data_IF_922536113402
#
_entry.id   IF_922536113402
#
_cell.length_a   1.000
_cell.length_b   1.000
_cell.length_c   1.000
_cell.angle_alpha   90.00
_cell.angle_beta   90.00
_cell.angle_gamma   90.00
#
_symmetry.space_group_name_H-M   'P 1'
#
loop_
_entity.id
_entity.type
_entity.pdbx_description
1 polymer ?
#
# COMPACT_ATOMS: atom_id res chain seq x y z
N UNK A 1 -23.73 -6.33 17.56
CA UNK A 1 -22.32 -6.71 18.03
C UNK A 1 -21.30 -5.67 18.20
N UNK A 2 -20.67 -5.59 19.03
CA UNK A 2 -19.30 -4.25 19.17
C UNK A 2 -18.17 -5.23 18.97
N UNK A 3 -17.71 -5.06 17.78
CA UNK A 3 -16.34 -6.06 16.85
C UNK A 3 -15.29 -4.90 17.80
N UNK A 4 -14.14 -5.70 17.95
CA UNK A 4 -12.88 -5.29 18.37
C UNK A 4 -12.05 -4.39 17.03
N UNK A 5 -11.74 -3.08 17.11
CA UNK A 5 -11.37 -2.67 15.78
C UNK A 5 -10.16 -3.38 15.74
N UNK A 6 -9.44 -3.60 16.56
CA UNK A 6 -7.75 -4.03 16.28
C UNK A 6 -7.52 -5.77 15.78
N UNK A 7 -8.89 -6.68 16.37
CA UNK A 7 -9.10 -7.59 15.44
C UNK A 7 -9.86 -7.63 14.29
N UNK A 8 -10.38 -6.58 13.98
CA UNK A 8 -10.66 -6.23 12.58
C UNK A 8 -9.47 -5.69 11.22
N UNK A 9 -8.89 -5.03 12.07
CA UNK A 9 -7.78 -4.69 11.10
C UNK A 9 -6.38 -5.78 11.29
N UNK A 10 -6.52 -6.29 12.33
CA UNK A 10 -5.90 -7.68 12.30
C UNK A 10 -6.27 -8.95 11.22
N UNK A 11 -7.19 -9.08 10.64
CA UNK A 11 -8.19 -9.51 10.01
C UNK A 11 -8.12 -9.34 8.98
N UNK A 12 -7.95 -8.22 8.27
CA UNK A 12 -7.39 -7.50 7.17
C UNK A 12 -6.07 -7.69 6.54
N UNK A 13 -5.38 -7.67 7.30
CA UNK A 13 -3.71 -7.76 7.19
C UNK A 13 -3.42 -9.60 6.89
N UNK A 14 -4.23 -10.47 7.51
CA UNK A 14 -4.03 -11.41 7.65
C UNK A 14 -4.53 -11.97 6.12
N UNK A 15 -5.80 -11.38 6.05
CA UNK A 15 -6.43 -12.32 4.08
C UNK A 15 -5.95 -11.17 3.57
N UNK A 16 -4.41 -10.21 3.58
CA UNK A 16 -4.40 -9.39 2.27
C UNK A 16 -2.72 -10.49 2.49
N UNK A 17 -2.18 -11.19 3.56
CA UNK A 17 -1.10 -11.83 3.67
C UNK A 17 -0.94 -13.55 3.22
N UNK A 18 -2.41 -14.07 3.22
CA UNK A 18 -2.93 -15.38 2.86
C UNK A 18 -3.58 -15.23 1.13
N UNK A 19 -3.51 -14.01 0.83
CA UNK A 19 -4.09 -14.64 -0.46
C UNK A 19 -2.74 -15.60 -1.50
N UNK A 20 -3.38 -16.12 -2.48
CA UNK A 20 -2.57 -17.52 -3.38
C UNK A 20 -1.11 -16.49 -3.95
N UNK A 21 -1.43 -14.96 -4.14
CA UNK A 21 -0.50 -14.01 -4.76
C UNK A 21 -0.55 -13.04 -3.82
N UNK A 22 0.90 -12.62 -3.77
CA UNK A 22 0.60 -11.56 -3.03
C UNK A 22 -0.07 -10.01 -4.52
N UNK A 23 -0.63 -9.11 -3.33
CA UNK A 23 -1.61 -8.31 -4.30
C UNK A 23 -0.77 -7.51 -5.22
N UNK A 24 0.41 -6.91 -5.07
CA UNK A 24 1.16 -6.61 -6.29
C UNK A 24 1.31 -7.59 -7.32
N UNK A 25 1.32 -9.13 -6.90
CA UNK A 25 1.38 -10.18 -8.25
C UNK A 25 3.25 -10.24 -8.11
N UNK A 26 3.90 -11.66 -7.57
CA UNK A 26 5.15 -12.41 -7.92
C UNK A 26 5.66 -11.50 -9.22
N UNK A 27 5.17 -11.29 -10.06
CA UNK A 27 5.33 -10.91 -11.51
C UNK A 27 6.40 -9.55 -11.57
N UNK A 28 5.60 -8.68 -10.65
CA UNK A 28 6.00 -7.55 -10.42
C UNK A 28 6.14 -6.76 -8.97
N UNK A 29 6.59 -8.04 -8.69
CA UNK A 29 7.07 -7.48 -6.65
C UNK A 29 8.76 -6.80 -7.09
N UNK A 30 9.38 -7.69 -7.98
CA UNK A 30 10.50 -7.16 -8.04
C UNK A 30 10.65 -5.80 -8.20
N UNK A 31 9.74 -5.45 -9.54
CA UNK A 31 9.90 -4.11 -10.01
C UNK A 31 9.42 -2.82 -8.89
N UNK A 32 8.38 -3.20 -7.89
CA UNK A 32 8.08 -2.13 -6.75
C UNK A 32 9.53 -2.53 -6.11
N UNK A 33 10.38 -3.36 -5.82
CA UNK A 33 11.26 -3.18 -4.74
C UNK A 33 12.64 -2.08 -5.71
N UNK A 34 12.72 -2.38 -7.00
CA UNK A 34 13.72 -1.07 -7.51
C UNK A 34 13.02 0.32 -7.51
N UNK A 35 11.98 0.14 -7.09
CA UNK A 35 11.54 2.16 -6.94
C UNK A 35 12.27 3.00 -6.39
N UNK A 36 12.88 2.01 -5.39
CA UNK A 36 13.76 2.64 -4.04
C UNK A 36 15.19 3.08 -4.32
N UNK A 37 15.35 2.14 -5.16
CA UNK A 37 16.74 2.62 -6.03
C UNK A 37 16.67 3.96 -6.90
N UNK A 38 15.73 4.53 -7.08
CA UNK A 38 15.07 5.93 -8.26
C UNK A 38 15.87 7.21 -7.09
N UNK A 39 16.73 7.65 -7.30
CA UNK A 39 16.98 9.05 -6.76
C UNK A 39 15.97 9.86 -6.76
N UNK A 40 15.24 10.45 -8.17
CA UNK A 40 14.46 11.45 -8.46
C UNK A 40 12.92 10.85 -8.20
N UNK A 41 12.01 12.02 -7.16
CA UNK A 41 11.07 11.59 -7.40
C UNK A 41 10.18 11.21 -7.87
N UNK A 42 9.50 12.09 -8.82
CA UNK A 42 9.02 12.29 -9.76
C UNK A 42 9.43 11.05 -10.70
N UNK A 43 10.29 10.83 -10.67
CA UNK A 43 10.80 9.83 -11.88
C UNK A 43 9.96 8.15 -11.47
N UNK A 44 10.24 8.09 -9.98
CA UNK A 44 9.84 7.50 -9.04
C UNK A 44 8.04 7.49 -9.24
N UNK A 45 7.41 8.57 -8.94
CA UNK A 45 6.32 8.50 -9.21
C UNK A 45 5.65 7.89 -10.21
N UNK A 46 6.25 8.61 -11.60
CA UNK A 46 5.79 7.92 -12.65
C UNK A 46 6.21 6.35 -12.80
N UNK A 47 7.36 5.87 -12.54
CA UNK A 47 7.21 4.38 -12.62
C UNK A 47 6.05 3.62 -11.61
N UNK A 48 5.77 3.98 -10.55
CA UNK A 48 5.27 3.76 -9.60
C UNK A 48 3.55 3.60 -10.02
N UNK A 49 3.15 4.79 -10.52
CA UNK A 49 1.57 5.18 -11.51
C UNK A 49 2.10 3.89 -12.47
N UNK A 50 2.94 3.89 -13.35
CA UNK A 50 3.22 2.26 -14.69
C UNK A 50 3.09 1.40 -14.33
N UNK A 51 3.82 0.39 -13.23
CA UNK A 51 3.34 -0.15 -12.40
C UNK A 51 2.04 -0.81 -11.71
N UNK A 52 1.40 0.36 -10.83
CA UNK A 52 0.03 -0.27 -10.80
C UNK A 52 -0.78 -0.27 -11.96
N UNK A 53 -0.27 0.49 -13.44
CA UNK A 53 -1.57 0.03 -13.99
C UNK A 53 -1.26 -1.12 -14.89
N UNK A 54 -0.55 -1.60 -14.79
CA UNK A 54 0.22 -3.48 -15.80
C UNK A 54 -0.38 -4.07 -14.53
N UNK A 55 -1.13 -3.76 -13.24
CA UNK A 55 -1.78 -4.90 -12.24
C UNK A 55 -2.68 -5.28 -13.14
N UNK A 56 -3.50 -6.59 -12.58
CA UNK A 56 -5.25 -6.92 -13.44
C UNK A 56 -5.75 -6.35 -12.74
N UNK A 57 -6.75 -6.27 -13.16
CA UNK A 57 -7.99 -5.47 -12.80
C UNK A 57 -8.25 -5.55 -11.02
N UNK A 58 -8.48 -6.75 -10.87
CA UNK A 58 -8.82 -6.83 -9.05
C UNK A 58 -7.78 -6.57 -8.20
N UNK A 59 -6.48 -6.98 -8.47
CA UNK A 59 -5.42 -6.88 -7.78
C UNK A 59 -5.38 -4.99 -7.89
N UNK A 60 -5.17 -4.07 -8.89
CA UNK A 60 -5.66 -2.51 -9.02
C UNK A 60 -6.55 -2.00 -8.23
N UNK A 61 -8.31 -2.58 -7.72
CA UNK A 61 -8.93 -2.57 -7.59
C UNK A 61 -9.06 -2.75 -5.93
N UNK A 62 -8.79 -3.96 -5.46
CA UNK A 62 -8.16 -3.89 -4.40
C UNK A 62 -7.25 -2.98 -2.98
N UNK A 63 -5.98 -3.18 -4.20
CA UNK A 63 -5.13 -1.97 -3.88
C UNK A 63 -5.53 -0.94 -3.70
N UNK A 64 -5.69 -0.12 -4.56
CA UNK A 64 -6.59 1.35 -4.79
C UNK A 64 -7.58 1.73 -3.57
N UNK A 65 -8.44 0.39 -3.16
CA UNK A 65 -9.13 0.68 -1.87
C UNK A 65 -8.75 0.34 -1.06
N UNK A 66 -7.15 -0.40 -0.53
CA UNK A 66 -6.52 -0.18 0.57
C UNK A 66 -6.16 0.99 0.84
N UNK A 67 -5.47 1.04 -0.26
CA UNK A 67 -4.39 2.46 0.34
C UNK A 67 -5.32 4.02 0.47
N UNK A 68 -6.40 3.91 -0.16
CA UNK A 68 -7.78 5.01 -0.08
C UNK A 68 -7.90 4.83 1.41
N UNK A 69 -8.52 3.77 1.74
CA UNK A 69 -8.49 3.37 3.52
C UNK A 69 -7.70 3.74 4.24
N UNK A 70 -6.16 3.38 4.20
CA UNK A 70 -5.36 3.87 4.66
C UNK A 70 -4.87 5.31 4.87
N UNK A 71 -5.25 6.12 3.49
CA UNK A 71 -5.28 7.44 3.58
C UNK A 71 -6.34 8.51 4.27
N UNK A 72 -7.43 7.85 4.80
CA UNK A 72 -8.37 8.22 5.15
C UNK A 72 -7.83 7.96 7.24
N UNK A 73 -7.31 6.79 7.35
CA UNK A 73 -6.26 6.70 8.81
C UNK A 73 -5.49 8.04 9.15
N UNK A 74 -4.32 7.98 8.21
CA UNK A 74 -3.46 9.08 8.18
C UNK A 74 -4.06 10.64 8.59
N UNK A 75 -5.21 10.77 7.71
CA UNK A 75 -5.72 11.93 7.64
C UNK A 75 -6.30 12.09 9.33
N UNK A 76 -6.49 11.23 9.96
CA UNK A 76 -6.66 11.24 11.24
C UNK A 76 -5.69 10.91 12.34
N UNK A 77 -4.24 10.93 11.79
CA UNK A 77 -3.28 10.66 12.42
C UNK A 77 -3.21 11.26 14.43
N UNK A 78 -3.86 12.24 14.28
CA UNK A 78 -4.01 12.80 15.78
C UNK A 78 -4.68 12.29 16.95
N UNK A 79 -5.12 11.71 16.12
CA UNK A 79 -5.83 10.64 16.98
C UNK A 79 -5.97 9.12 17.21
N UNK A 80 -5.43 8.78 15.69
CA UNK A 80 -4.85 7.19 15.51
C UNK A 80 -3.97 7.39 15.91
N UNK A 81 -2.70 8.19 16.16
CA UNK A 81 -1.11 7.95 15.77
C UNK A 81 -0.64 7.41 14.88
N UNK A 82 -1.18 6.99 14.06
CA UNK A 82 -0.98 6.08 12.54
C UNK A 82 -0.72 7.42 11.86
N UNK A 83 0.89 7.78 11.62
CA UNK A 83 1.37 8.93 10.76
C UNK A 83 1.86 7.55 9.06
N UNK A 84 1.75 8.97 8.13
CA UNK A 84 2.05 7.63 6.50
C UNK A 84 3.23 6.81 6.63
N UNK A 85 4.43 7.46 7.83
CA UNK A 85 5.20 6.74 8.14
C UNK A 85 5.20 4.89 8.80
N UNK A 86 4.24 5.84 9.63
CA UNK A 86 3.72 3.92 11.18
C UNK A 86 2.97 2.83 9.96
N UNK A 87 2.28 3.66 8.65
CA UNK A 87 1.57 3.18 8.18
C UNK A 87 2.27 2.21 7.32
N UNK A 88 3.00 2.69 6.23
CA UNK A 88 3.95 2.23 6.00
C UNK A 88 4.69 1.47 6.49
N UNK A 89 5.42 1.20 7.64
CA UNK A 89 5.85 0.10 8.11
C UNK A 89 5.03 -1.24 8.63
N UNK A 90 3.49 -0.27 9.02
CA UNK A 90 2.93 -1.79 9.13
C UNK A 90 2.50 -2.38 8.23
N UNK A 91 1.97 -1.79 7.36
CA UNK A 91 1.24 -2.94 6.12
C UNK A 91 3.16 -3.11 4.60
N UNK A 92 3.80 -2.55 4.82
CA UNK A 92 5.16 -2.91 4.13
C UNK A 92 5.37 -4.83 4.15
N UNK A 93 5.10 -5.41 5.55
CA UNK A 93 4.92 -6.81 5.36
C UNK A 93 4.10 -7.44 4.69
N UNK A 94 2.53 -6.71 4.92
CA UNK A 94 1.69 -7.36 4.00
C UNK A 94 1.52 -7.35 3.16
N UNK A 95 2.04 -6.33 2.04
CA UNK A 95 2.11 -6.11 0.72
C UNK A 95 3.45 -6.68 0.12
N UNK A 96 4.49 -7.22 0.56
CA UNK A 96 5.47 -7.71 0.16
C UNK A 96 6.41 -6.69 -0.71
N UNK A 97 6.04 -5.20 -0.07
CA UNK A 97 6.70 -4.38 -0.52
C UNK A 97 7.70 -3.42 0.29
N UNK A 98 8.77 -2.46 -0.13
CA UNK A 98 9.17 -1.54 0.53
C UNK A 98 8.37 -0.60 1.01
N UNK A 99 8.62 -0.57 2.41
CA UNK A 99 7.53 1.04 3.39
C UNK A 99 7.82 2.46 2.52
N UNK A 100 8.49 2.64 2.20
CA UNK A 100 8.93 4.22 1.33
C UNK A 100 7.80 3.86 -0.03
N UNK A 101 7.82 2.72 -0.65
CA UNK A 101 6.62 2.59 -2.14
C UNK A 101 5.49 3.15 -1.45
N UNK A 102 5.07 2.09 -0.31
CA UNK A 102 3.32 1.93 0.02
C UNK A 102 3.38 3.37 1.10
N UNK A 103 4.13 3.96 1.39
CA UNK A 103 4.26 5.80 2.07
C UNK A 103 4.22 6.47 0.99
N UNK A 104 4.84 6.29 -0.21
CA UNK A 104 4.50 6.88 -1.59
C UNK A 104 3.01 6.61 -2.49
N UNK A 105 2.56 5.78 -2.34
CA UNK A 105 1.26 5.41 -3.00
C UNK A 105 0.44 6.03 -1.58
N UNK A 106 0.61 6.53 -0.52
CA UNK A 106 -0.71 6.88 -0.17
C UNK A 106 -0.16 8.97 -0.04
N UNK A 107 0.81 9.14 0.14
CA UNK A 107 1.13 10.79 -0.30
C UNK A 107 0.60 11.11 -1.70
N UNK A 108 0.89 10.57 -3.21
CA UNK A 108 0.69 10.66 -3.94
C UNK A 108 -0.68 9.78 -4.47
N UNK A 109 -1.47 9.78 -3.83
CA UNK A 109 -2.70 9.08 -3.81
C UNK A 109 -3.50 9.16 -5.41
N UNK A 110 -3.29 10.51 -5.84
CA UNK A 110 -4.30 11.19 -7.13
C UNK A 110 -3.66 11.24 -7.71
N UNK A 111 -2.59 11.01 -7.44
CA UNK A 111 -1.13 10.82 -8.96
C UNK A 111 -1.08 9.24 -9.65
N UNK A 112 -0.96 8.16 -8.32
CA UNK A 112 -0.44 7.18 -8.81
C UNK A 112 -1.44 5.82 -8.94
N UNK A 113 -2.71 6.57 -8.43
CA UNK A 113 -4.08 5.77 -9.00
C UNK A 113 -5.30 6.73 -9.32
#
# INVERSE_FOLDING_TARGET
EVYDVHAVAGLLKLYLRELPHPVVTYARQRDFLHLTDLQDRAQRIHQLASLLRMLPLPNYTLLRALISHLVRVVQNAEKTRMTVRNMGIVFSPTLGIPAGVVTLMMAEFAIVF
#
